data_IF_067630736003
#
_entry.id   IF_067630736003
#
_cell.length_a   1.000
_cell.length_b   1.000
_cell.length_c   1.000
_cell.angle_alpha   90.00
_cell.angle_beta   90.00
_cell.angle_gamma   90.00
#
_symmetry.space_group_name_H-M   'P 1'
#
loop_
_entity.id
_entity.type
_entity.pdbx_description
1 polymer ?
#
# COMPACT_ATOMS: atom_id res chain seq x y z
N UNK A 1 39.48 -13.67 -5.77
CA UNK A 1 38.78 -14.13 -7.61
C UNK A 1 38.70 -15.87 -6.95
N UNK A 2 37.56 -16.23 -6.84
CA UNK A 2 37.11 -18.10 -6.72
C UNK A 2 36.10 -18.43 -7.54
N UNK A 3 36.54 -19.30 -9.03
CA UNK A 3 35.88 -19.87 -9.89
C UNK A 3 34.33 -20.86 -9.34
N UNK A 4 33.93 -20.78 -9.01
CA UNK A 4 32.98 -21.58 -8.67
C UNK A 4 32.38 -22.37 -10.19
N UNK A 5 32.78 -23.73 -10.02
CA UNK A 5 32.75 -24.54 -11.05
C UNK A 5 31.56 -25.47 -11.14
N UNK A 6 30.52 -25.23 -12.39
CA UNK A 6 29.44 -25.55 -12.01
C UNK A 6 29.13 -27.00 -12.92
N UNK A 7 29.02 -28.18 -11.67
CA UNK A 7 28.82 -29.25 -12.58
C UNK A 7 27.32 -29.75 -12.88
N UNK A 8 27.14 -30.22 -14.47
CA UNK A 8 26.53 -30.59 -14.97
C UNK A 8 25.75 -32.40 -14.36
N UNK A 9 24.13 -32.33 -14.01
CA UNK A 9 23.93 -33.55 -13.83
C UNK A 9 23.58 -34.53 -14.91
N UNK A 10 24.42 -35.65 -15.04
CA UNK A 10 24.21 -36.58 -16.05
C UNK A 10 23.00 -37.21 -16.32
N UNK A 11 22.99 -37.18 -17.71
CA UNK A 11 21.27 -38.14 -18.83
C UNK A 11 21.35 -39.65 -18.18
N UNK A 12 20.41 -40.28 -17.08
CA UNK A 12 19.98 -41.75 -16.66
C UNK A 12 19.80 -41.98 -18.07
N UNK A 13 20.14 -42.82 -18.52
CA UNK A 13 19.80 -43.94 -19.82
C UNK A 13 18.66 -44.56 -19.46
N UNK A 14 17.26 -44.77 -19.97
CA UNK A 14 16.22 -45.57 -19.81
C UNK A 14 16.57 -46.99 -20.36
N UNK A 15 16.71 -48.32 -19.99
CA UNK A 15 17.08 -49.54 -20.33
C UNK A 15 15.44 -49.61 -20.73
N UNK A 16 15.02 -49.81 -22.24
CA UNK A 16 14.23 -50.33 -22.77
C UNK A 16 13.76 -52.01 -22.65
N UNK A 17 13.21 -52.41 -22.11
CA UNK A 17 12.67 -54.13 -21.91
C UNK A 17 11.84 -54.51 -23.41
N UNK A 18 12.75 -55.45 -24.09
CA UNK A 18 11.99 -55.97 -25.30
C UNK A 18 11.06 -56.99 -24.64
N UNK A 19 9.73 -56.64 -24.65
CA UNK A 19 8.86 -58.12 -24.39
C UNK A 19 9.31 -59.06 -25.45
N UNK A 20 9.53 -60.16 -24.91
CA UNK A 20 9.34 -61.53 -25.87
C UNK A 20 8.11 -62.01 -26.17
N UNK A 21 7.60 -62.53 -27.46
CA UNK A 21 6.21 -63.30 -27.97
C UNK A 21 6.33 -64.28 -27.59
N UNK A 22 4.97 -64.23 -26.61
CA UNK A 22 5.36 -66.18 -26.45
C UNK A 22 4.09 -66.60 -27.57
N UNK A 23 4.06 -67.47 -28.19
CA UNK A 23 3.13 -68.20 -29.19
C UNK A 23 2.76 -69.16 -28.45
N UNK A 24 1.23 -69.70 -28.14
CA UNK A 24 1.08 -70.57 -27.24
C UNK A 24 -0.08 -70.90 -28.07
N UNK A 25 -0.27 -72.36 -28.46
CA UNK A 25 -0.94 -72.59 -29.61
C UNK A 25 -2.38 -72.62 -29.29
N UNK A 26 -2.95 -73.27 -30.70
CA UNK A 26 -4.46 -72.94 -31.02
C UNK A 26 -4.32 -74.37 -30.43
N UNK A 27 -6.15 -74.72 -29.68
CA UNK A 27 -6.59 -75.91 -29.26
C UNK A 27 -8.31 -75.06 -29.97
N UNK A 28 -8.73 -75.66 -30.72
CA UNK A 28 -10.01 -75.22 -31.34
C UNK A 28 -11.25 -76.35 -29.88
N UNK A 29 -11.71 -76.10 -29.49
CA UNK A 29 -12.88 -76.81 -28.14
C UNK A 29 -13.80 -75.73 -28.65
N UNK A 30 -14.98 -76.43 -29.44
CA UNK A 30 -16.17 -75.99 -28.84
C UNK A 30 -17.07 -74.46 -28.86
N UNK A 31 -18.03 -74.59 -29.90
CA UNK A 31 -19.01 -73.36 -29.57
C UNK A 31 -19.81 -73.87 -28.12
N UNK A 32 -19.54 -73.11 -27.55
CA UNK A 32 -20.27 -72.63 -26.42
C UNK A 32 -21.33 -70.91 -26.70
N UNK A 33 -22.75 -70.87 -26.83
CA UNK A 33 -23.26 -70.18 -26.43
C UNK A 33 -22.56 -68.68 -25.57
N UNK A 34 -22.22 -67.93 -25.74
CA UNK A 34 -21.53 -66.39 -24.76
C UNK A 34 -23.05 -66.22 -24.52
N UNK A 35 -23.10 -66.49 -23.03
CA UNK A 35 -24.29 -66.29 -22.32
C UNK A 35 -24.86 -64.77 -22.28
N UNK A 36 -25.66 -64.34 -22.71
CA UNK A 36 -25.87 -62.95 -22.68
C UNK A 36 -25.79 -62.41 -21.50
N UNK A 37 -25.24 -62.46 -20.12
CA UNK A 37 -25.32 -62.13 -18.93
C UNK A 37 -23.88 -61.21 -19.06
N UNK A 38 -22.42 -61.75 -19.34
CA UNK A 38 -21.37 -60.63 -19.69
C UNK A 38 -21.78 -59.90 -20.30
N UNK A 39 -22.51 -59.60 -21.32
CA UNK A 39 -23.06 -58.05 -21.67
C UNK A 39 -23.27 -56.79 -20.67
N UNK A 40 -23.92 -57.23 -19.80
CA UNK A 40 -24.77 -56.38 -18.73
C UNK A 40 -23.59 -56.14 -17.32
N UNK A 41 -23.35 -57.07 -16.82
CA UNK A 41 -21.96 -56.87 -16.12
C UNK A 41 -21.35 -55.73 -16.81
N UNK A 42 -20.69 -55.40 -17.92
CA UNK A 42 -19.46 -55.03 -18.82
C UNK A 42 -19.88 -53.35 -19.11
N UNK A 43 -21.28 -53.49 -19.25
CA UNK A 43 -22.58 -51.62 -19.46
C UNK A 43 -22.38 -51.10 -17.64
N UNK A 44 -22.56 -51.83 -16.89
CA UNK A 44 -22.57 -51.24 -15.11
C UNK A 44 -21.45 -50.98 -14.57
N UNK A 45 -20.01 -51.85 -15.60
CA UNK A 45 -18.71 -51.73 -14.70
C UNK A 45 -18.71 -49.95 -15.99
N UNK A 46 -19.14 -49.81 -17.26
CA UNK A 46 -18.59 -48.93 -17.94
C UNK A 46 -19.59 -47.51 -17.22
N UNK A 47 -20.43 -47.92 -16.51
CA UNK A 47 -21.46 -46.91 -16.17
C UNK A 47 -20.50 -46.03 -14.70
N UNK A 48 -20.20 -47.31 -14.05
CA UNK A 48 -19.23 -47.13 -13.16
C UNK A 48 -18.31 -45.98 -13.32
N UNK A 49 -17.32 -46.37 -14.28
CA UNK A 49 -16.27 -45.69 -14.80
C UNK A 49 -16.42 -44.42 -15.02
N UNK A 50 -17.61 -44.64 -15.66
CA UNK A 50 -18.29 -42.95 -16.60
C UNK A 50 -18.51 -41.97 -15.10
N UNK A 51 -19.52 -42.43 -14.08
CA UNK A 51 -19.48 -41.75 -13.08
C UNK A 51 -18.82 -41.15 -12.01
N UNK A 52 -17.37 -42.17 -11.92
CA UNK A 52 -16.02 -41.88 -11.48
C UNK A 52 -15.39 -40.38 -11.84
N UNK A 53 -15.18 -40.80 -13.05
CA UNK A 53 -14.71 -39.57 -14.38
C UNK A 53 -15.51 -38.32 -13.71
N UNK A 54 -16.42 -38.25 -14.35
CA UNK A 54 -17.20 -37.17 -13.93
C UNK A 54 -17.39 -36.72 -12.57
N UNK A 55 -17.18 -37.38 -10.89
CA UNK A 55 -17.06 -36.71 -9.64
C UNK A 55 -15.17 -36.24 -9.97
N UNK A 56 -14.44 -37.08 -10.42
CA UNK A 56 -13.09 -36.13 -10.31
C UNK A 56 -12.98 -35.29 -11.10
N UNK A 57 -13.87 -34.59 -12.26
CA UNK A 57 -13.64 -33.71 -12.95
C UNK A 57 -14.43 -32.74 -12.17
N UNK A 58 -15.35 -32.72 -11.75
CA UNK A 58 -16.16 -32.04 -10.86
C UNK A 58 -15.29 -31.26 -9.66
N UNK A 59 -14.63 -32.38 -8.56
CA UNK A 59 -13.63 -31.90 -7.94
C UNK A 59 -12.42 -30.89 -8.17
N UNK A 60 -11.79 -31.80 -9.39
CA UNK A 60 -11.09 -31.18 -10.09
C UNK A 60 -11.30 -29.66 -10.41
N UNK A 61 -12.48 -29.20 -10.86
CA UNK A 61 -12.77 -28.08 -11.22
C UNK A 61 -12.91 -27.16 -9.59
N UNK A 62 -13.73 -27.81 -8.57
CA UNK A 62 -13.83 -27.04 -7.12
C UNK A 62 -12.14 -26.77 -6.98
N UNK A 63 -11.74 -27.11 -7.05
CA UNK A 63 -9.97 -27.43 -6.48
C UNK A 63 -9.84 -25.91 -7.61
N UNK A 64 -9.93 -25.96 -8.85
CA UNK A 64 -8.88 -24.77 -9.51
C UNK A 64 -9.85 -23.81 -9.26
N UNK A 65 -10.90 -23.99 -8.98
CA UNK A 65 -11.62 -22.61 -8.73
C UNK A 65 -11.38 -22.18 -6.92
N UNK A 66 -11.29 -23.05 -5.91
CA UNK A 66 -10.39 -22.33 -4.77
C UNK A 66 -9.12 -22.11 -4.91
N UNK A 67 -8.12 -22.53 -5.70
CA UNK A 67 -6.96 -21.83 -5.94
C UNK A 67 -7.13 -20.25 -6.74
N UNK A 68 -8.07 -20.24 -7.42
CA UNK A 68 -8.03 -19.01 -8.43
C UNK A 68 -8.43 -18.28 -7.37
N UNK A 69 -9.50 -18.10 -6.45
CA UNK A 69 -10.11 -17.21 -5.26
C UNK A 69 -8.82 -16.82 -4.26
N UNK A 70 -7.74 -17.91 -3.75
CA UNK A 70 -6.89 -17.44 -3.23
C UNK A 70 -5.86 -16.37 -3.58
N UNK A 71 -5.39 -17.08 -5.12
CA UNK A 71 -4.60 -16.47 -5.31
C UNK A 71 -5.13 -14.88 -5.79
N UNK A 72 -6.68 -14.31 -6.40
CA UNK A 72 -6.85 -13.49 -6.15
C UNK A 72 -7.41 -12.31 -4.77
N UNK A 73 -7.02 -13.24 -3.74
CA UNK A 73 -7.11 -12.53 -2.44
C UNK A 73 -5.39 -12.10 -2.21
N UNK A 74 -4.92 -13.06 -2.38
CA UNK A 74 -3.34 -12.49 -1.93
C UNK A 74 -3.15 -11.17 -2.75
N UNK A 75 -3.41 -11.14 -4.06
CA UNK A 75 -2.76 -10.38 -5.14
C UNK A 75 -3.42 -9.10 -4.67
N UNK A 76 -5.12 -9.36 -4.35
CA UNK A 76 -5.53 -7.60 -3.68
C UNK A 76 -4.59 -7.29 -2.07
N UNK A 77 -4.32 -8.48 -1.36
CA UNK A 77 -3.60 -8.21 0.12
C UNK A 77 -2.29 -7.34 -0.63
N UNK A 78 -1.59 -7.83 -1.69
CA UNK A 78 0.05 -7.10 -1.93
C UNK A 78 -0.19 -5.85 -2.30
N UNK A 79 -1.40 -5.52 -3.31
CA UNK A 79 -1.81 -4.35 -3.73
C UNK A 79 -1.84 -3.56 -2.56
N UNK A 80 -2.70 -3.87 -1.64
CA UNK A 80 -3.03 -3.24 -0.58
C UNK A 80 -1.59 -2.34 0.25
N UNK A 81 -1.04 -3.50 0.49
CA UNK A 81 0.68 -2.77 0.84
C UNK A 81 1.31 -2.12 0.67
N UNK A 82 1.33 -2.51 -1.05
CA UNK A 82 2.45 -1.18 -1.88
C UNK A 82 1.31 -0.75 -1.75
N UNK A 83 -0.08 -0.22 -1.60
CA UNK A 83 -0.51 1.21 -1.48
C UNK A 83 -0.26 1.75 0.05
N UNK A 84 -0.41 1.55 0.69
CA UNK A 84 -0.03 1.98 1.62
C UNK A 84 1.74 2.11 1.84
N UNK A 85 2.50 1.37 1.55
CA UNK A 85 3.92 1.77 1.48
C UNK A 85 4.04 2.77 0.49
N UNK A 86 4.06 3.16 -0.55
CA UNK A 86 3.75 4.15 -1.45
C UNK A 86 3.71 5.62 -0.86
N UNK A 87 2.24 5.58 -0.33
CA UNK A 87 1.41 6.36 0.42
C UNK A 87 2.40 6.50 1.51
N UNK A 88 2.97 5.86 2.49
CA UNK A 88 4.01 6.06 3.40
C UNK A 88 5.64 6.70 3.16
N UNK A 89 6.02 6.35 1.95
CA UNK A 89 7.16 7.35 1.09
C UNK A 89 7.21 8.51 0.23
N UNK A 90 5.45 8.79 -0.19
CA UNK A 90 4.70 10.11 -0.50
C UNK A 90 4.64 10.81 1.09
N UNK A 91 4.28 10.58 1.75
CA UNK A 91 4.63 11.65 3.43
C UNK A 91 6.29 11.73 3.60
N UNK A 92 6.91 10.89 3.10
CA UNK A 92 8.25 11.08 3.38
C UNK A 92 9.13 11.86 2.87
N UNK A 93 8.79 12.20 1.66
CA UNK A 93 8.95 13.27 0.86
C UNK A 93 8.93 14.30 1.11
N UNK A 94 7.82 14.55 1.69
CA UNK A 94 6.94 16.04 2.19
C UNK A 94 8.61 17.02 2.93
N UNK A 95 8.61 17.70 2.18
CA UNK A 95 9.90 18.72 2.59
C UNK A 95 9.03 20.24 3.02
N UNK A 96 9.34 20.57 3.50
CA UNK A 96 9.01 22.63 3.76
C UNK A 96 9.73 22.94 2.98
N UNK A 97 9.74 24.26 2.35
CA UNK A 97 10.54 24.94 1.65
C UNK A 97 11.19 25.98 2.70
N UNK A 98 10.38 26.28 3.22
CA UNK A 98 10.31 27.43 4.79
C UNK A 98 11.38 27.00 5.33
N UNK A 99 12.52 27.90 5.81
CA UNK A 99 13.52 27.70 7.17
C UNK A 99 12.41 27.38 8.35
N UNK A 100 12.83 26.38 8.84
CA UNK A 100 12.54 25.75 10.25
C UNK A 100 13.27 26.09 11.71
N UNK A 101 13.22 26.92 12.54
CA UNK A 101 14.33 27.15 13.47
C UNK A 101 13.56 26.19 14.49
N UNK A 102 14.53 25.01 14.86
CA UNK A 102 13.62 24.28 15.83
C UNK A 102 14.08 24.79 17.58
N UNK A 103 14.07 24.88 18.18
CA UNK A 103 14.78 25.21 19.52
C UNK A 103 14.61 23.87 20.37
N UNK A 104 14.22 23.18 20.09
CA UNK A 104 14.07 21.77 21.14
C UNK A 104 15.40 20.98 20.53
N UNK A 105 16.65 21.20 20.49
CA UNK A 105 17.61 20.60 20.14
C UNK A 105 17.69 19.34 19.16
N UNK A 106 17.90 19.06 18.09
CA UNK A 106 18.02 18.22 17.80
C UNK A 106 17.29 16.50 17.36
N UNK A 107 15.77 17.28 17.23
CA UNK A 107 15.18 15.88 16.96
C UNK A 107 14.52 16.33 15.31
N UNK A 108 14.34 14.96 14.81
CA UNK A 108 13.44 15.16 13.64
C UNK A 108 12.44 15.46 13.57
N UNK A 109 11.64 16.31 12.95
CA UNK A 109 10.84 16.75 12.90
C UNK A 109 9.16 16.05 12.32
N UNK A 110 8.37 15.69 13.42
CA UNK A 110 7.26 14.33 12.76
C UNK A 110 6.39 14.80 11.66
N UNK A 111 6.20 13.78 10.91
CA UNK A 111 5.69 14.11 9.87
C UNK A 111 4.22 15.08 9.66
N UNK A 112 3.50 14.82 11.15
CA UNK A 112 2.49 15.59 11.10
C UNK A 112 3.17 17.09 11.07
N UNK A 113 3.81 17.41 11.84
CA UNK A 113 4.45 18.94 12.20
C UNK A 113 4.74 19.14 10.06
N UNK A 114 5.74 18.32 9.64
CA UNK A 114 5.92 18.85 8.14
C UNK A 114 4.76 19.15 7.32
N UNK A 115 3.90 17.97 7.38
CA UNK A 115 2.78 17.82 6.60
C UNK A 115 1.89 19.76 6.72
N UNK A 116 1.65 19.57 8.29
CA UNK A 116 1.04 21.50 8.35
C UNK A 116 1.77 22.33 7.56
N UNK A 117 2.84 22.38 8.00
CA UNK A 117 4.33 22.97 7.44
C UNK A 117 3.57 23.78 5.95
N UNK A 118 3.99 22.36 4.92
CA UNK A 118 3.69 22.46 3.73
C UNK A 118 2.20 22.78 3.44
N UNK A 119 1.25 22.41 3.99
CA UNK A 119 -0.24 23.09 3.47
C UNK A 119 -0.19 24.69 4.02
N UNK A 120 0.43 25.11 5.45
CA UNK A 120 -0.03 26.25 5.68
C UNK A 120 1.45 27.15 4.51
N UNK A 121 2.35 26.94 3.95
CA UNK A 121 2.84 27.60 3.43
C UNK A 121 2.13 27.66 1.79
N UNK A 122 1.08 26.37 1.48
CA UNK A 122 -0.10 26.53 0.05
C UNK A 122 -0.87 27.84 0.99
N UNK A 123 -1.53 27.75 1.88
CA UNK A 123 -2.42 28.22 2.44
C UNK A 123 -2.13 30.16 2.20
N UNK A 124 -0.85 29.75 3.14
CA UNK A 124 -0.39 31.66 3.08
C UNK A 124 0.17 32.20 1.52
N UNK A 125 0.42 31.47 0.65
CA UNK A 125 0.53 31.91 -0.98
C UNK A 125 -1.21 32.30 -1.57
N UNK A 126 -1.86 31.43 -1.65
CA UNK A 126 -3.52 31.19 -1.40
C UNK A 126 -4.16 33.07 -0.65
N UNK A 127 -3.61 32.76 -0.04
CA UNK A 127 -4.15 34.38 1.08
C UNK A 127 -3.18 35.57 0.48
N UNK A 128 -2.23 35.55 -0.08
CA UNK A 128 -1.25 36.34 -0.82
C UNK A 128 -0.56 37.40 0.15
N UNK A 129 -0.04 36.42 1.08
CA UNK A 129 1.74 36.41 1.79
C UNK A 129 2.59 35.19 1.82
N UNK A 130 3.45 35.89 1.81
CA UNK A 130 4.27 34.50 1.98
C UNK A 130 5.14 34.36 3.21
N UNK A 131 5.81 33.60 4.07
CA UNK A 131 6.26 32.87 5.05
C UNK A 131 7.54 32.96 5.08
N UNK A 132 8.21 33.82 5.90
CA UNK A 132 9.95 34.01 5.88
C UNK A 132 10.51 32.47 6.20
N UNK A 133 10.35 32.82 7.78
CA UNK A 133 10.80 31.63 8.55
C UNK A 133 10.33 30.82 9.47
N UNK A 134 9.85 29.95 10.34
CA UNK A 134 8.77 28.90 11.45
C UNK A 134 9.93 28.93 12.51
N UNK A 135 9.61 29.10 13.49
CA UNK A 135 9.72 28.91 15.01
C UNK A 135 9.42 27.95 15.25
N UNK A 136 9.67 26.70 16.18
CA UNK A 136 9.11 26.03 16.97
C UNK A 136 9.78 26.06 18.43
N UNK A 137 8.72 26.54 19.11
CA UNK A 137 9.63 27.00 20.41
C UNK A 137 9.92 25.74 21.42
N UNK A 138 10.97 26.05 22.94
CA UNK A 138 11.23 25.20 23.54
C UNK A 138 10.39 24.61 24.03
N UNK A 139 10.22 23.36 24.23
CA UNK A 139 8.96 22.48 25.23
C UNK A 139 7.14 22.62 24.58
N UNK A 140 7.26 23.33 23.50
CA UNK A 140 5.74 23.83 23.20
C UNK A 140 5.21 22.95 21.68
N UNK A 141 5.46 21.58 21.84
CA UNK A 141 5.15 20.74 20.97
C UNK A 141 3.85 21.00 19.88
N UNK A 142 3.08 21.41 20.28
CA UNK A 142 1.81 22.08 19.50
C UNK A 142 2.04 23.21 18.96
N UNK A 143 2.66 24.47 19.20
CA UNK A 143 2.46 25.71 18.68
C UNK A 143 4.11 26.04 17.85
N UNK A 144 3.50 26.71 16.76
CA UNK A 144 4.76 27.29 15.98
C UNK A 144 4.82 28.90 16.02
N UNK A 145 5.45 29.86 15.46
CA UNK A 145 5.65 30.74 15.25
C UNK A 145 5.87 31.13 13.99
N UNK A 146 4.94 31.33 13.56
CA UNK A 146 5.01 32.01 12.18
C UNK A 146 5.12 33.40 11.57
N UNK A 147 6.98 33.62 10.93
CA UNK A 147 7.16 34.96 11.12
C UNK A 147 7.11 35.38 8.91
N UNK A 148 6.32 36.59 8.75
CA UNK A 148 6.42 36.33 7.37
C UNK A 148 6.79 37.79 6.97
N UNK A 149 7.09 37.60 6.12
CA UNK A 149 7.86 38.65 4.54
C UNK A 149 7.22 39.96 4.94
N UNK A 150 8.26 40.77 5.32
CA UNK A 150 8.52 42.11 5.10
C UNK A 150 7.17 42.90 6.31
N UNK A 151 7.45 41.85 7.43
CA UNK A 151 6.95 42.17 8.79
C UNK A 151 7.34 42.08 10.12
N UNK A 152 7.36 42.91 10.98
CA UNK A 152 7.66 42.46 12.34
C UNK A 152 7.19 41.67 13.34
N UNK A 153 6.00 41.55 12.87
CA UNK A 153 5.28 40.74 13.75
C UNK A 153 5.38 38.86 13.80
N UNK A 154 4.99 38.57 14.68
CA UNK A 154 5.00 37.03 14.08
C UNK A 154 3.47 36.74 14.97
N UNK A 155 3.79 35.62 14.05
CA UNK A 155 1.98 34.89 14.41
C UNK A 155 2.02 33.46 15.25
N UNK A 156 1.44 33.46 16.64
CA UNK A 156 1.44 32.13 17.09
C UNK A 156 0.08 30.99 16.53
N UNK A 157 0.55 30.03 16.01
CA UNK A 157 -0.23 29.51 15.59
C UNK A 157 -0.32 27.90 16.22
N UNK A 158 -1.26 26.92 16.37
CA UNK A 158 -1.50 25.86 16.58
C UNK A 158 -1.65 24.91 15.27
N UNK A 159 -1.01 23.47 15.60
CA UNK A 159 -0.54 22.50 14.62
C UNK A 159 -2.06 21.59 14.92
N UNK A 160 -2.48 21.71 15.42
CA UNK A 160 -4.01 21.70 16.50
C UNK A 160 -5.25 21.72 15.21
N UNK A 161 -5.12 23.14 14.37
CA UNK A 161 -6.11 23.59 13.93
C UNK A 161 -5.76 23.15 12.26
N UNK A 162 -6.77 23.53 11.55
CA UNK A 162 -6.54 23.33 9.98
C UNK A 162 -5.80 24.76 9.73
N UNK A 163 -4.67 24.83 9.24
CA UNK A 163 -3.81 25.12 8.30
C UNK A 163 -4.53 26.38 7.49
N UNK A 164 -5.45 25.90 6.53
CA UNK A 164 -6.11 27.33 5.93
C UNK A 164 -7.08 28.17 6.41
N UNK A 165 -7.89 28.16 7.51
CA UNK A 165 -8.10 28.45 8.37
C UNK A 165 -7.10 29.67 9.32
N UNK A 166 -6.30 28.99 9.80
CA UNK A 166 -5.14 29.68 10.62
C UNK A 166 -4.84 30.65 9.71
N UNK A 167 -4.38 30.75 8.30
CA UNK A 167 -3.87 31.20 7.23
C UNK A 167 -5.08 32.97 6.55
N UNK A 168 -5.75 32.27 6.65
CA UNK A 168 -7.15 32.98 6.52
C UNK A 168 -7.40 34.33 8.11
N UNK A 169 -6.99 33.27 8.77
CA UNK A 169 -7.10 34.26 10.10
C UNK A 169 -5.63 35.54 10.26
N UNK A 170 -4.74 34.63 9.95
CA UNK A 170 -3.37 35.92 9.74
C UNK A 170 -3.67 36.49 8.82
N UNK A 171 -4.11 36.33 7.30
CA UNK A 171 -4.60 37.44 6.40
C UNK A 171 -5.66 38.72 6.90
N UNK A 172 -6.67 38.12 7.59
CA UNK A 172 -7.50 39.08 8.02
C UNK A 172 -7.01 40.13 9.42
N UNK A 173 -5.72 39.36 10.04
CA UNK A 173 -5.47 40.17 11.37
C UNK A 173 -3.75 40.97 10.30
N UNK A 174 -3.71 40.87 9.60
CA UNK A 174 -2.61 41.64 8.81
C UNK A 174 -3.35 42.68 8.15
N UNK A 175 -4.51 42.66 7.60
CA UNK A 175 -5.25 43.70 6.94
C UNK A 175 -5.93 45.15 8.08
N UNK A 176 -6.22 43.82 9.40
CA UNK A 176 -6.90 44.91 10.63
C UNK A 176 -5.51 45.70 10.92
N UNK A 177 -4.24 45.14 11.19
CA UNK A 177 -3.10 45.70 11.80
C UNK A 177 -2.75 47.16 10.73
N UNK A 178 -3.14 46.47 9.58
CA UNK A 178 -2.76 47.71 8.63
C UNK A 178 -3.68 48.87 8.29
N UNK A 179 -4.51 48.73 8.15
CA UNK A 179 -5.86 49.50 8.72
C UNK A 179 -5.76 50.34 10.05
N UNK A 180 -5.73 49.91 10.65
CA UNK A 180 -5.50 50.61 12.09
C UNK A 180 -4.19 51.69 12.56
N UNK A 181 -3.25 51.02 11.48
CA UNK A 181 -2.17 51.17 12.09
C UNK A 181 -1.44 50.79 13.01
N UNK A 182 -1.66 49.61 13.49
CA UNK A 182 -1.90 48.93 14.67
C UNK A 182 -0.20 48.28 15.06
N UNK A 183 0.66 48.73 15.74
CA UNK A 183 2.22 47.81 15.87
C UNK A 183 1.85 47.29 16.68
N UNK A 184 2.40 45.46 17.05
CA UNK A 184 2.11 44.70 17.68
C UNK A 184 3.66 43.72 17.70
N UNK A 185 4.38 43.20 18.54
CA UNK A 185 4.94 42.08 18.83
C UNK A 185 4.70 40.73 18.04
N UNK A 186 3.70 40.20 18.60
CA UNK A 186 2.74 38.95 18.11
C UNK A 186 1.33 38.91 17.81
N UNK A 187 1.03 38.38 17.02
CA UNK A 187 -0.42 37.44 17.09
C UNK A 187 -0.73 36.48 17.76
N UNK A 188 -1.36 36.17 18.36
CA UNK A 188 -1.79 34.89 18.69
C UNK A 188 -2.95 33.95 18.36
N UNK A 189 -3.39 33.42 17.49
CA UNK A 189 -4.55 32.97 16.70
C UNK A 189 -4.55 31.31 17.35
N UNK A 190 -3.80 31.15 17.89
CA UNK A 190 -4.36 29.34 18.82
C UNK A 190 -6.09 28.96 18.98
N UNK A 191 -6.50 30.62 19.35
CA UNK A 191 -7.77 29.87 19.89
C UNK A 191 -8.84 30.23 18.71
N UNK A 192 -9.50 29.71 18.22
CA UNK A 192 -10.82 29.25 16.98
C UNK A 192 -11.79 30.98 17.38
N UNK A 193 -11.68 31.54 16.39
CA UNK A 193 -12.40 32.94 16.56
C UNK A 193 -11.93 34.05 17.01
N UNK A 194 -11.05 33.99 17.89
CA UNK A 194 -10.39 34.80 19.02
C UNK A 194 -8.79 34.99 18.31
N UNK A 195 -8.47 36.31 17.90
CA UNK A 195 -7.06 36.94 18.22
C UNK A 195 -6.47 37.87 18.76
N UNK A 196 -5.45 37.71 20.11
CA UNK A 196 -4.84 38.28 20.79
C UNK A 196 -3.77 38.98 20.25
N UNK A 197 -2.94 40.11 20.22
CA UNK A 197 -1.98 40.95 19.93
C UNK A 197 -1.13 41.79 21.12
N UNK A 198 0.08 41.87 21.23
CA UNK A 198 0.68 42.83 22.14
C UNK A 198 1.86 43.46 21.72
#
# INVERSE_FOLDING_TARGET
MSKRKIEEPTRATRHRVRDDKFTVGRTIVGASHPSHTMTVEHQALRKKRKRRAILFTILALVILGAIILIVVSVVDEIKRVQAEENAARERLAITPTVAIVDENAGGELSLRVKEFIVRLESDAKDNGFEIDHIVMPFQKVRQIFVFVKDRNEYYKLSIDRSSAMQAEDMGRMMRFLDENSVKCSYVDLRVEGRAYYK
#
